data_IF_226889617705
#
_entry.id   IF_226889617705
#
_cell.length_a   1.000
_cell.length_b   1.000
_cell.length_c   1.000
_cell.angle_alpha   90.00
_cell.angle_beta   90.00
_cell.angle_gamma   90.00
#
_symmetry.space_group_name_H-M   'P 1'
#
loop_
_entity.id
_entity.type
_entity.pdbx_description
1 polymer ?
#
# COMPACT_ATOMS: atom_id res chain seq x y z
N UNK A 1 22.13 -73.29 -33.64
CA UNK A 1 22.31 -72.81 -32.80
C UNK A 1 22.97 -71.50 -32.80
N UNK A 2 22.56 -70.24 -33.20
CA UNK A 2 23.11 -69.06 -33.01
C UNK A 2 22.39 -68.64 -31.61
N UNK A 3 23.60 -67.49 -30.85
CA UNK A 3 23.10 -66.65 -30.04
C UNK A 3 23.17 -65.21 -30.80
N UNK A 4 21.94 -64.62 -30.06
CA UNK A 4 21.63 -63.18 -30.46
C UNK A 4 21.96 -62.42 -29.51
N UNK A 5 23.47 -61.51 -29.49
CA UNK A 5 23.70 -60.50 -28.64
C UNK A 5 23.00 -59.50 -28.69
N UNK A 6 21.83 -59.31 -27.61
CA UNK A 6 21.01 -57.66 -27.88
C UNK A 6 21.96 -56.63 -27.31
N UNK A 7 22.33 -55.79 -28.29
CA UNK A 7 23.08 -54.49 -27.80
C UNK A 7 22.14 -53.01 -27.16
N UNK A 8 22.02 -53.45 -26.05
CA UNK A 8 21.29 -52.45 -25.03
C UNK A 8 21.88 -50.97 -25.50
N UNK A 9 21.52 -49.98 -26.04
CA UNK A 9 22.25 -48.87 -26.30
C UNK A 9 21.46 -47.84 -24.90
N UNK A 10 22.47 -48.12 -23.42
CA UNK A 10 21.32 -46.83 -22.58
C UNK A 10 22.30 -45.35 -23.00
N UNK A 11 20.63 -44.66 -23.87
CA UNK A 11 20.67 -43.31 -24.27
C UNK A 11 20.61 -42.61 -22.95
N UNK A 12 21.83 -42.15 -22.27
CA UNK A 12 21.78 -41.20 -21.04
C UNK A 12 21.52 -39.80 -21.50
N UNK A 13 19.87 -39.45 -21.43
CA UNK A 13 19.56 -38.43 -21.76
C UNK A 13 19.84 -37.54 -20.46
N UNK A 14 20.89 -36.56 -20.23
CA UNK A 14 21.58 -35.38 -19.76
C UNK A 14 19.95 -34.47 -19.51
N UNK A 15 19.24 -34.84 -18.99
CA UNK A 15 18.26 -33.13 -18.65
C UNK A 15 19.62 -32.30 -17.69
N UNK A 16 19.88 -31.47 -18.45
CA UNK A 16 20.42 -30.30 -17.94
C UNK A 16 19.21 -29.50 -17.06
N UNK A 17 18.90 -29.75 -15.81
CA UNK A 17 17.52 -28.85 -15.31
C UNK A 17 18.66 -27.92 -14.91
N UNK A 18 18.27 -27.01 -16.20
CA UNK A 18 18.66 -25.49 -15.45
C UNK A 18 18.18 -25.01 -14.04
N UNK A 19 18.78 -25.05 -12.90
CA UNK A 19 18.32 -24.62 -11.97
C UNK A 19 18.36 -22.60 -12.47
N UNK A 20 16.85 -22.27 -12.92
CA UNK A 20 16.44 -21.02 -13.10
C UNK A 20 16.49 -20.85 -10.93
N UNK A 21 17.19 -20.00 -11.16
CA UNK A 21 16.94 -19.40 -9.51
C UNK A 21 15.30 -18.92 -9.58
N UNK A 22 14.88 -19.37 -8.68
CA UNK A 22 13.26 -19.58 -8.46
C UNK A 22 13.45 -18.31 -7.45
N UNK A 23 12.98 -17.01 -7.46
CA UNK A 23 13.26 -15.59 -6.87
C UNK A 23 12.22 -16.17 -5.74
N UNK A 24 12.83 -16.10 -4.35
CA UNK A 24 12.03 -16.26 -3.23
C UNK A 24 10.88 -15.37 -3.00
N UNK A 25 9.15 -15.25 -2.87
CA UNK A 25 8.27 -14.48 -2.64
C UNK A 25 8.90 -13.38 -1.90
N UNK A 26 10.16 -13.29 -0.84
CA UNK A 26 10.46 -12.15 -0.33
C UNK A 26 11.32 -11.00 -1.43
N UNK A 27 12.29 -11.82 -1.74
CA UNK A 27 12.72 -10.84 -2.69
C UNK A 27 12.09 -10.64 -4.07
N UNK A 28 10.80 -10.75 -4.80
CA UNK A 28 9.57 -10.26 -5.57
C UNK A 28 9.19 -9.35 -4.82
N UNK A 29 8.83 -9.04 -3.44
CA UNK A 29 7.61 -8.23 -2.37
C UNK A 29 8.86 -6.96 -2.35
N UNK A 30 10.05 -7.36 -2.07
CA UNK A 30 11.24 -6.21 -1.70
C UNK A 30 11.07 -5.30 -3.54
N UNK A 31 11.61 -6.45 -4.13
CA UNK A 31 12.61 -5.38 -5.40
C UNK A 31 10.89 -4.80 -5.90
N UNK A 32 9.55 -5.26 -5.72
CA UNK A 32 8.55 -4.32 -5.93
C UNK A 32 7.99 -3.69 -5.04
N UNK A 33 8.61 -2.83 -4.05
CA UNK A 33 8.91 -2.08 -3.12
C UNK A 33 10.35 -1.10 -4.04
N UNK A 34 11.22 -1.23 -4.54
CA UNK A 34 11.94 -0.86 -4.51
C UNK A 34 12.18 1.08 -4.79
N UNK A 35 11.46 1.06 -5.71
CA UNK A 35 10.47 2.12 -6.36
C UNK A 35 9.84 2.91 -5.82
N UNK A 36 9.11 2.39 -4.49
CA UNK A 36 8.60 3.13 -3.84
C UNK A 36 9.22 4.67 -3.36
N UNK A 37 8.72 6.20 -3.56
CA UNK A 37 9.32 7.81 -3.55
C UNK A 37 8.60 7.86 -1.84
N UNK A 38 10.04 7.32 -0.85
CA UNK A 38 9.05 7.74 0.48
C UNK A 38 9.24 9.47 0.37
N UNK A 39 9.93 9.88 -0.51
CA UNK A 39 9.93 11.22 -0.38
C UNK A 39 8.92 12.01 -0.80
N UNK A 40 8.01 11.03 -1.74
CA UNK A 40 7.33 11.96 -2.62
C UNK A 40 6.70 13.27 -2.48
N UNK A 41 6.31 13.67 -1.29
CA UNK A 41 5.52 14.51 -0.92
C UNK A 41 6.29 15.92 -1.21
N UNK A 42 7.76 15.64 -0.75
CA UNK A 42 9.33 16.87 -0.84
C UNK A 42 9.30 17.27 -2.29
N UNK A 43 8.86 16.05 -3.28
CA UNK A 43 9.34 16.07 -5.34
C UNK A 43 7.71 16.55 -5.90
N UNK A 44 7.16 16.13 -5.33
CA UNK A 44 5.35 16.29 -6.48
C UNK A 44 4.28 17.03 -5.47
N UNK A 45 3.72 17.74 -6.31
CA UNK A 45 2.48 18.43 -5.67
C UNK A 45 1.46 17.28 -6.58
N UNK A 46 0.80 17.62 -5.62
CA UNK A 46 -0.90 16.50 -6.57
C UNK A 46 -2.51 17.12 -5.69
N UNK A 47 -3.01 16.64 -6.48
CA UNK A 47 -4.34 16.75 -6.31
C UNK A 47 -5.26 15.72 -5.46
N UNK A 48 -5.90 15.82 -4.15
CA UNK A 48 -6.27 15.21 -3.40
C UNK A 48 -8.09 14.97 -3.14
N UNK A 49 -9.06 14.13 -4.26
CA UNK A 49 -10.33 13.76 -3.57
C UNK A 49 -10.28 13.12 -2.47
N UNK A 50 -10.96 13.15 -1.54
CA UNK A 50 -11.63 12.64 -0.18
C UNK A 50 -13.20 12.78 -0.37
N UNK A 51 -13.39 11.65 0.17
CA UNK A 51 -14.53 11.17 0.53
C UNK A 51 -14.63 10.34 2.26
N UNK A 52 -15.24 10.75 2.81
CA UNK A 52 -15.52 10.39 4.20
C UNK A 52 -16.87 10.25 4.87
N UNK A 53 -17.52 9.80 3.87
CA UNK A 53 -18.89 9.29 4.31
C UNK A 53 -20.10 10.27 3.86
N UNK A 54 -19.85 11.66 4.01
CA UNK A 54 -21.23 12.81 4.04
C UNK A 54 -20.42 13.96 3.09
N UNK A 55 -19.00 14.02 3.16
CA UNK A 55 -18.75 15.00 2.30
C UNK A 55 -18.02 14.82 1.33
N UNK A 56 -17.48 15.61 0.31
CA UNK A 56 -16.44 15.08 -0.74
C UNK A 56 -15.33 16.86 -0.56
N UNK A 57 -14.56 16.34 -0.62
CA UNK A 57 -13.05 17.30 0.10
C UNK A 57 -12.08 17.27 -1.18
N UNK A 58 -11.97 18.41 -1.95
CA UNK A 58 -11.30 18.58 -2.79
C UNK A 58 -9.85 19.24 -2.82
N UNK A 59 -8.69 18.72 -2.25
CA UNK A 59 -7.60 19.56 -2.25
C UNK A 59 -6.52 19.43 -3.26
N UNK A 60 -5.54 20.49 -2.56
CA UNK A 60 -4.60 20.46 -3.40
C UNK A 60 -3.03 20.81 -2.56
N UNK A 61 -1.98 19.45 -2.74
CA UNK A 61 -1.27 19.80 -1.74
C UNK A 61 0.30 20.29 -3.09
N UNK A 62 1.59 21.53 -2.56
CA UNK A 62 2.29 22.00 -3.03
C UNK A 62 3.46 21.60 -1.90
N UNK A 63 4.61 21.38 -2.86
CA UNK A 63 5.91 21.36 -1.89
C UNK A 63 6.56 22.58 -1.88
N UNK A 64 6.33 23.19 -3.13
CA UNK A 64 7.14 24.80 -2.85
C UNK A 64 6.55 25.88 -1.65
N UNK A 65 5.68 25.39 -1.21
CA UNK A 65 4.87 26.06 -0.15
C UNK A 65 4.88 25.67 1.43
N UNK A 66 6.44 24.99 1.32
CA UNK A 66 6.35 24.24 2.28
C UNK A 66 5.94 23.47 3.20
N UNK A 67 5.20 22.74 1.57
CA UNK A 67 4.50 21.17 2.09
C UNK A 67 3.11 22.01 2.63
N UNK A 68 2.52 22.71 1.96
CA UNK A 68 1.33 23.37 2.29
C UNK A 68 0.08 22.40 1.62
N UNK A 69 -1.09 22.55 2.48
CA UNK A 69 -2.63 22.05 1.76
C UNK A 69 -2.96 23.07 1.31
N UNK A 70 -4.45 23.25 0.13
CA UNK A 70 -4.95 24.42 -0.09
C UNK A 70 -6.12 23.29 -0.22
N UNK A 71 -7.17 23.66 0.63
CA UNK A 71 -8.13 23.17 0.12
C UNK A 71 -9.33 24.38 -0.89
N UNK A 72 -9.30 23.27 -1.96
CA UNK A 72 -10.30 24.04 -3.18
C UNK A 72 -11.80 24.01 -3.30
N UNK A 73 -11.85 22.64 -3.18
CA UNK A 73 -13.43 22.64 -3.27
C UNK A 73 -14.59 21.63 -1.74
N UNK A 74 -15.22 21.90 -1.36
CA UNK A 74 -16.28 20.74 -0.27
C UNK A 74 -17.43 20.58 -1.34
N UNK A 75 -17.95 19.19 -1.72
CA UNK A 75 -19.24 18.93 -2.30
C UNK A 75 -19.56 19.37 -3.89
N UNK A 76 -18.15 19.79 -4.12
CA UNK A 76 -17.90 20.60 -5.52
C UNK A 76 -18.37 22.37 -5.46
N UNK A 77 -18.65 22.59 -4.27
CA UNK A 77 -18.76 24.31 -4.46
C UNK A 77 -17.40 25.12 -3.52
N UNK A 78 -17.02 26.45 -3.28
CA UNK A 78 -16.37 27.23 -2.86
C UNK A 78 -16.36 26.76 -1.35
N UNK A 79 -15.15 26.47 -0.44
CA UNK A 79 -15.51 25.99 1.22
C UNK A 79 -15.66 27.29 1.90
N UNK A 80 -16.25 26.98 2.85
CA UNK A 80 -16.37 27.90 3.63
C UNK A 80 -14.68 28.47 4.80
N UNK A 81 -14.74 29.34 5.44
CA UNK A 81 -13.53 29.97 6.25
C UNK A 81 -13.60 28.30 7.20
N UNK A 82 -14.21 27.87 7.74
CA UNK A 82 -14.93 27.21 8.69
C UNK A 82 -14.39 25.67 8.31
N UNK A 83 -14.94 25.24 7.19
CA UNK A 83 -14.23 23.92 6.43
C UNK A 83 -12.80 24.38 6.29
N UNK A 84 -12.41 25.48 5.57
CA UNK A 84 -10.93 25.58 5.48
C UNK A 84 -10.27 25.28 6.77
N UNK A 85 -10.35 25.94 7.68
CA UNK A 85 -9.77 25.85 8.96
C UNK A 85 -10.04 24.27 9.45
N UNK A 86 -11.12 23.32 9.46
CA UNK A 86 -11.07 21.99 10.02
C UNK A 86 -10.16 20.84 8.77
N UNK A 87 -10.22 21.46 7.89
CA UNK A 87 -9.22 20.57 6.87
C UNK A 87 -7.76 21.30 6.78
N UNK A 88 -7.56 22.13 6.95
CA UNK A 88 -6.23 22.32 7.39
C UNK A 88 -5.70 21.86 9.04
N UNK A 89 -6.40 22.07 9.82
CA UNK A 89 -6.07 21.57 11.18
C UNK A 89 -5.89 20.02 10.55
N UNK A 90 -7.19 19.47 10.09
CA UNK A 90 -6.66 17.77 9.57
C UNK A 90 -5.49 17.30 9.13
N UNK A 91 -4.72 17.91 8.23
CA UNK A 91 -4.05 17.83 7.70
C UNK A 91 -2.35 18.13 8.23
N UNK A 92 -2.61 19.17 9.40
CA UNK A 92 -1.20 19.36 10.05
C UNK A 92 -0.87 18.44 11.16
N UNK A 93 -2.34 17.33 11.97
CA UNK A 93 -2.43 16.89 12.71
C UNK A 93 -2.02 15.35 12.00
N UNK A 94 -2.15 15.10 10.85
CA UNK A 94 -1.77 13.92 9.96
C UNK A 94 -0.27 14.18 9.78
N UNK A 95 0.41 15.72 9.82
CA UNK A 95 1.41 15.67 9.52
C UNK A 95 2.12 15.35 10.44
N UNK A 96 1.82 15.99 11.76
CA UNK A 96 2.94 15.56 13.55
C UNK A 96 3.07 14.04 13.57
N UNK A 97 1.26 13.43 12.95
CA UNK A 97 1.61 11.84 13.22
C UNK A 97 2.90 11.17 12.43
N UNK A 98 2.47 11.57 11.27
CA UNK A 98 3.47 11.12 10.37
C UNK A 98 5.14 11.20 10.38
N UNK A 99 5.33 12.59 11.36
CA UNK A 99 6.52 13.18 11.70
C UNK A 99 7.17 12.57 12.85
N UNK A 100 5.90 12.35 13.91
CA UNK A 100 6.22 11.60 15.65
C UNK A 100 7.20 10.32 15.19
N UNK A 101 8.38 10.31 15.79
CA UNK A 101 9.28 9.04 16.07
C UNK A 101 8.87 8.85 17.36
N UNK A 102 7.65 8.44 17.87
CA UNK A 102 7.25 7.56 18.81
C UNK A 102 7.16 6.65 18.85
N UNK A 103 8.07 5.85 19.71
CA UNK A 103 8.67 4.59 19.90
C UNK A 103 7.74 3.43 20.46
N UNK A 104 6.11 4.26 20.44
CA UNK A 104 5.06 3.58 20.82
C UNK A 104 4.23 3.50 20.06
N UNK A 105 4.35 3.78 18.32
CA UNK A 105 3.73 2.89 17.34
C UNK A 105 3.19 4.03 16.47
N UNK A 106 4.25 5.03 15.95
CA UNK A 106 3.94 5.66 14.83
C UNK A 106 3.50 4.81 13.48
N UNK A 107 3.42 5.76 12.38
CA UNK A 107 3.73 5.04 11.41
C UNK A 107 4.09 4.36 10.73
N UNK A 108 4.12 3.44 9.75
CA UNK A 108 5.77 2.43 8.93
C UNK A 108 6.25 3.31 8.38
N UNK A 109 7.40 3.31 8.15
CA UNK A 109 8.32 4.81 7.54
C UNK A 109 8.11 4.35 6.12
N UNK A 110 7.96 3.30 5.77
CA UNK A 110 7.74 2.64 4.48
C UNK A 110 6.39 1.70 4.41
N UNK A 111 5.85 1.45 3.38
CA UNK A 111 4.56 0.17 3.33
C UNK A 111 4.66 -0.89 3.72
N UNK A 112 6.57 -1.32 3.20
CA UNK A 112 6.91 -2.73 3.45
C UNK A 112 7.49 -3.37 5.12
N UNK A 113 7.52 -2.31 5.63
CA UNK A 113 7.89 -2.10 7.50
C UNK A 113 6.72 -2.46 8.02
N UNK A 114 5.32 -2.82 7.13
CA UNK A 114 3.87 -2.99 7.75
C UNK A 114 4.08 -4.70 7.67
N UNK A 115 4.91 -5.40 6.74
CA UNK A 115 4.69 -6.57 6.19
C UNK A 115 5.79 -7.35 6.61
N UNK A 116 5.58 -8.90 7.63
CA UNK A 116 6.29 -9.84 8.05
C UNK A 116 6.94 -10.69 6.64
N UNK A 117 7.93 -10.45 6.22
CA UNK A 117 8.03 -11.49 4.81
C UNK A 117 8.44 -12.60 4.87
N UNK A 118 8.61 -13.13 6.51
CA UNK A 118 8.54 -14.55 6.50
C UNK A 118 7.58 -15.14 6.09
N UNK A 119 6.62 -14.43 5.91
CA UNK A 119 5.05 -15.00 6.51
C UNK A 119 4.14 -15.07 5.15
N UNK A 120 4.74 -14.42 4.01
CA UNK A 120 4.33 -14.22 2.75
C UNK A 120 4.23 -15.87 1.70
N UNK A 121 2.87 -16.22 1.36
CA UNK A 121 2.35 -16.94 0.63
C UNK A 121 1.26 -16.19 -0.44
N UNK A 122 1.88 -17.21 -1.69
CA UNK A 122 1.65 -16.69 -2.79
C UNK A 122 -0.15 -17.60 -3.30
N UNK A 123 -0.98 -16.56 -3.23
CA UNK A 123 -2.14 -16.87 -3.25
C UNK A 123 -2.76 -17.22 -4.55
N UNK A 124 -2.15 -16.44 -5.37
CA UNK A 124 -2.44 -16.48 -6.97
C UNK A 124 -1.55 -15.89 -7.82
N UNK A 125 -1.35 -16.56 -9.08
CA UNK A 125 -0.64 -16.40 -9.87
C UNK A 125 -1.12 -16.52 -11.32
N UNK A 126 -1.08 -15.25 -11.69
CA UNK A 126 -2.30 -14.74 -12.59
C UNK A 126 -1.68 -14.18 -14.00
N UNK A 127 -1.71 -14.17 -15.16
CA UNK A 127 -1.20 -13.72 -16.43
C UNK A 127 -0.49 -11.94 -16.32
N UNK A 128 -1.15 -10.92 -15.34
CA UNK A 128 -0.80 -10.05 -15.09
C UNK A 128 -0.36 -9.49 -13.50
N UNK A 129 -0.33 -10.43 -12.60
CA UNK A 129 0.22 -9.92 -11.27
C UNK A 129 0.49 -11.27 -10.71
N UNK A 130 1.23 -11.26 -9.48
CA UNK A 130 1.38 -11.90 -8.40
C UNK A 130 0.77 -11.57 -6.88
N UNK A 131 -0.29 -12.47 -6.64
CA UNK A 131 -1.12 -11.72 -5.35
C UNK A 131 -0.12 -12.66 -4.12
N UNK A 132 -0.02 -12.01 -3.04
CA UNK A 132 0.45 -12.48 -1.84
C UNK A 132 -0.43 -12.33 -0.27
N UNK A 133 -0.43 -12.90 0.29
CA UNK A 133 -1.02 -13.18 1.43
C UNK A 133 -0.10 -12.82 2.62
N UNK A 134 0.06 -12.28 3.42
CA UNK A 134 1.31 -11.86 4.87
C UNK A 134 0.10 -11.62 6.02
N UNK A 135 1.46 -11.92 7.30
CA UNK A 135 0.95 -11.00 8.44
C UNK A 135 1.77 -9.69 8.55
N UNK A 136 0.89 -9.07 8.99
CA UNK A 136 0.69 -7.24 9.13
C UNK A 136 1.60 -7.11 10.44
N UNK A 137 2.67 -6.19 10.14
CA UNK A 137 3.55 -6.14 11.43
C UNK A 137 3.06 -4.74 11.84
N UNK A 138 2.53 -5.04 13.49
CA UNK A 138 2.52 -3.75 14.45
C UNK A 138 3.47 -3.32 15.66
N UNK A 139 3.52 -2.39 15.40
CA UNK A 139 4.52 -1.53 16.74
C UNK A 139 3.58 -1.32 18.31
N UNK A 140 4.46 -1.76 18.91
CA UNK A 140 3.45 -1.36 20.54
C UNK A 140 2.70 -1.72 20.79
N UNK A 141 1.62 -0.94 20.89
CA UNK A 141 0.22 -2.05 21.51
C UNK A 141 -0.86 -1.92 20.29
N UNK A 142 0.09 -1.88 19.01
CA UNK A 142 -0.72 -2.24 17.79
C UNK A 142 -0.54 -3.46 17.36
N UNK A 143 0.91 -4.13 17.94
CA UNK A 143 1.30 -5.34 17.80
C UNK A 143 0.55 -6.48 18.15
N UNK A 144 -0.47 -6.17 18.74
CA UNK A 144 -1.98 -7.89 19.43
C UNK A 144 -2.62 -7.39 18.58
N UNK A 145 -3.29 -6.27 17.62
CA UNK A 145 -4.17 -6.14 16.93
C UNK A 145 -3.65 -6.76 15.67
N UNK A 146 -3.16 -6.27 15.01
CA UNK A 146 -1.76 -7.29 14.00
C UNK A 146 -1.68 -8.12 13.82
N UNK A 147 -2.05 -8.99 14.83
CA UNK A 147 -1.68 -10.48 14.88
C UNK A 147 -3.33 -11.22 14.13
N UNK A 148 -4.04 -10.33 14.76
CA UNK A 148 -6.10 -10.55 14.36
C UNK A 148 -6.34 -9.98 12.99
N UNK A 149 -5.15 -9.56 12.13
CA UNK A 149 -5.05 -9.23 10.73
C UNK A 149 -4.69 -9.72 9.57
N UNK A 150 -5.33 -9.86 8.37
CA UNK A 150 -4.50 -10.33 7.61
C UNK A 150 -4.09 -9.08 5.99
N UNK A 151 -3.06 -9.49 5.85
CA UNK A 151 -2.69 -8.70 4.53
C UNK A 151 -2.70 -8.80 2.88
N UNK A 152 -2.77 -8.71 2.37
CA UNK A 152 -2.51 -8.99 0.98
C UNK A 152 -2.27 -7.53 0.40
N UNK A 153 -1.21 -7.92 -0.91
CA UNK A 153 -0.28 -7.23 -1.95
C UNK A 153 -0.29 -8.30 -3.21
N UNK A 154 -0.34 -7.16 -4.02
CA UNK A 154 -0.39 -7.35 -5.57
C UNK A 154 0.98 -6.57 -6.23
N UNK A 155 2.14 -7.49 -6.79
CA UNK A 155 2.46 -7.58 -7.82
C UNK A 155 2.69 -7.69 -8.87
N UNK A 156 2.60 -6.48 -10.16
CA UNK A 156 2.83 -6.73 -11.26
C UNK A 156 3.79 -7.36 -12.07
N UNK A 157 3.60 -8.22 -12.48
CA UNK A 157 4.71 -9.10 -13.77
C UNK A 157 4.94 -8.25 -14.63
N UNK A 158 4.83 -7.08 -15.44
CA UNK A 158 4.90 -6.47 -16.44
C UNK A 158 7.09 -6.15 -16.19
N UNK A 159 6.38 -5.45 -15.33
CA UNK A 159 7.17 -4.35 -14.71
C UNK A 159 7.75 -4.91 -12.64
N UNK A 160 7.47 -5.66 -12.07
CA UNK A 160 7.72 -6.23 -10.84
C UNK A 160 7.29 -4.77 -9.87
N UNK A 161 5.81 -4.03 -10.01
CA UNK A 161 5.64 -3.20 -9.08
C UNK A 161 4.95 -3.01 -8.86
N UNK A 162 4.63 -2.96 -7.33
CA UNK A 162 3.31 -2.78 -5.94
C UNK A 162 2.30 -2.35 -6.95
N UNK A 163 1.30 -3.22 -6.61
CA UNK A 163 -0.06 -2.52 -7.48
C UNK A 163 -0.80 -1.69 -6.33
N UNK A 164 -0.74 -2.96 -5.02
CA UNK A 164 -1.86 -2.46 -3.92
C UNK A 164 -1.21 -3.15 -2.44
N UNK A 165 -1.32 -2.33 -1.72
CA UNK A 165 -1.67 -3.19 -0.19
C UNK A 165 -2.53 -3.29 0.55
N UNK A 166 -3.44 -4.47 1.22
CA UNK A 166 -4.29 -3.80 1.69
C UNK A 166 -4.43 -4.91 3.21
N UNK A 167 -5.12 -4.28 3.89
CA UNK A 167 -4.62 -5.24 5.58
C UNK A 167 -6.32 -5.05 6.32
N UNK A 168 -6.80 -6.51 5.92
CA UNK A 168 -7.99 -6.91 6.57
C UNK A 168 -8.43 -7.65 8.49
N UNK A 169 -9.33 -7.32 8.91
CA UNK A 169 -9.47 -8.57 10.05
C UNK A 169 -10.44 -9.48 9.05
N UNK A 170 -9.90 -11.14 9.12
CA UNK A 170 -10.91 -11.86 8.65
C UNK A 170 -12.18 -12.65 9.81
N UNK A 171 -12.02 -12.08 10.81
CA UNK A 171 -13.27 -12.23 12.06
C UNK A 171 -13.05 -10.68 12.50
N UNK A 172 -13.94 -10.55 13.27
CA UNK A 172 -14.49 -9.57 14.58
C UNK A 172 -13.99 -10.43 15.76
N UNK A 173 -13.21 -9.56 16.43
CA UNK A 173 -12.79 -9.71 17.70
C UNK A 173 -12.33 -8.44 18.47
N UNK A 174 -11.98 -8.50 19.22
CA UNK A 174 -12.32 -7.68 20.64
C UNK A 174 -10.80 -7.29 20.93
N UNK A 175 -10.06 -6.06 20.34
CA UNK A 175 -8.67 -5.65 20.63
C UNK A 175 -8.63 -5.46 22.33
N UNK A 176 -9.70 -4.66 23.24
CA UNK A 176 -9.92 -4.60 24.47
C UNK A 176 -10.87 -4.93 24.72
N UNK A 177 -11.76 -5.02 26.04
CA UNK A 177 -12.52 -5.29 26.80
C UNK A 177 -13.89 -4.73 26.51
N UNK A 178 -13.80 -3.84 26.36
CA UNK A 178 -14.71 -2.52 26.07
C UNK A 178 -15.00 -2.24 24.57
N UNK A 179 -14.30 -2.96 23.86
CA UNK A 179 -14.26 -2.65 22.34
C UNK A 179 -14.58 -3.67 21.46
N UNK A 180 -15.20 -4.02 20.98
CA UNK A 180 -15.50 -4.83 19.71
C UNK A 180 -15.21 -4.25 18.20
N UNK A 181 -14.16 -4.79 17.56
CA UNK A 181 -13.96 -4.80 16.50
C UNK A 181 -14.57 -5.83 15.10
N UNK A 182 -15.65 -4.80 14.20
CA UNK A 182 -16.19 -6.10 13.52
C UNK A 182 -15.79 -5.84 12.22
N UNK A 183 -14.83 -5.13 11.90
CA UNK A 183 -14.53 -4.88 10.55
C UNK A 183 -13.80 -4.08 10.61
N UNK A 184 -12.46 -3.96 9.89
CA UNK A 184 -11.30 -3.31 9.74
C UNK A 184 -11.11 -3.78 8.11
N UNK A 185 -10.85 -2.66 7.40
CA UNK A 185 -10.23 -2.48 5.84
C UNK A 185 -9.74 -1.41 5.41
N UNK A 186 -8.02 -1.34 5.20
CA UNK A 186 -7.46 -0.37 4.74
C UNK A 186 -6.32 -0.82 3.42
N UNK A 187 -6.18 -0.15 2.68
CA UNK A 187 -6.20 0.02 1.36
C UNK A 187 -5.32 0.74 0.68
N UNK A 188 -4.21 0.85 0.07
CA UNK A 188 -3.50 1.55 -0.39
C UNK A 188 -3.05 1.05 -1.83
N UNK A 189 -3.00 2.45 -2.86
CA UNK A 189 -3.15 1.64 -4.40
C UNK A 189 -1.59 2.40 -4.50
N UNK A 190 -1.03 1.88 -5.50
CA UNK A 190 0.17 2.32 -5.76
C UNK A 190 -0.10 2.39 -7.50
N UNK A 191 1.03 3.47 -7.92
CA UNK A 191 1.47 3.84 -9.16
C UNK A 191 2.10 4.40 -9.41
N UNK A 192 3.24 4.84 -11.02
CA UNK A 192 3.73 6.20 -11.59
C UNK A 192 2.95 7.35 -11.37
N UNK A 193 3.11 8.25 -10.90
CA UNK A 193 2.64 9.73 -11.10
C UNK A 193 2.56 10.29 -12.68
N UNK A 194 3.05 9.40 -13.56
CA UNK A 194 2.88 10.52 -14.92
C UNK A 194 1.78 8.89 -15.09
N UNK A 195 0.84 9.58 -16.22
CA UNK A 195 0.22 8.76 -17.24
C UNK A 195 0.96 8.01 -18.51
N UNK A 196 2.27 8.03 -18.63
CA UNK A 196 3.17 7.75 -19.64
C UNK A 196 3.45 6.61 -19.55
N UNK A 197 3.95 5.94 -17.97
CA UNK A 197 4.51 4.75 -17.60
C UNK A 197 3.45 3.69 -17.52
N UNK A 198 2.38 3.74 -18.15
CA UNK A 198 1.56 2.10 -18.71
C UNK A 198 2.34 1.91 -20.29
N UNK A 199 3.74 2.19 -20.60
CA UNK A 199 4.24 1.99 -21.91
C UNK A 199 4.98 0.54 -21.43
N UNK A 200 4.51 -0.54 -22.41
CA UNK A 200 5.65 -1.77 -22.60
C UNK A 200 6.79 -1.60 -22.22
N UNK A 201 7.47 -1.58 -21.16
CA UNK A 201 8.88 -1.54 -20.82
C UNK A 201 9.28 -0.57 -19.47
N UNK A 202 7.91 -0.17 -19.20
CA UNK A 202 7.97 0.83 -17.91
C UNK A 202 8.85 0.34 -16.19
N UNK A 203 9.78 0.72 -15.91
CA UNK A 203 10.61 0.39 -15.04
C UNK A 203 9.62 0.92 -13.76
N UNK A 204 10.13 -0.10 -12.63
CA UNK A 204 9.05 0.24 -11.23
C UNK A 204 9.97 1.71 -10.35
N UNK A 205 9.82 2.68 -11.40
CA UNK A 205 10.44 4.50 -11.04
C UNK A 205 9.17 4.85 -10.44
N UNK A 206 10.02 5.55 -9.24
CA UNK A 206 9.10 6.86 -8.37
C UNK A 206 7.65 6.56 -8.41
N UNK A 207 7.59 5.18 -7.40
CA UNK A 207 5.85 4.70 -7.43
C UNK A 207 5.78 5.05 -6.08
N UNK A 208 4.29 5.70 -6.22
CA UNK A 208 3.50 6.62 -5.18
C UNK A 208 2.16 6.25 -5.14
N UNK A 209 1.72 6.83 -3.74
CA UNK A 209 0.39 6.45 -3.40
C UNK A 209 -0.32 6.81 -4.71
N UNK A 210 -1.38 6.15 -4.81
CA UNK A 210 -2.65 6.75 -6.21
C UNK A 210 -3.54 6.85 -5.10
N UNK A 211 -3.88 6.05 -4.12
CA UNK A 211 -5.10 6.06 -3.60
C UNK A 211 -5.31 5.22 -2.26
N UNK A 212 -6.00 5.98 -1.40
CA UNK A 212 -6.34 5.37 0.28
C UNK A 212 -7.41 4.70 0.34
N UNK A 213 -8.07 3.70 1.00
CA UNK A 213 -9.54 3.33 1.59
C UNK A 213 -9.18 2.75 3.14
N UNK A 214 -9.64 3.52 3.32
CA UNK A 214 -10.29 3.19 5.29
C UNK A 214 -11.57 2.64 5.70
N UNK A 215 -11.68 1.65 6.15
CA UNK A 215 -12.67 1.67 6.57
C UNK A 215 -12.93 0.37 8.07
N UNK A 216 -13.87 0.81 9.22
CA UNK A 216 -13.64 0.50 10.04
C UNK A 216 -15.50 0.79 10.97
N UNK A 217 -15.64 -0.14 11.52
CA UNK A 217 -16.91 -0.69 11.99
C UNK A 217 -16.74 -1.24 13.62
N UNK A 218 -16.83 -0.56 14.67
CA UNK A 218 -16.73 -1.07 15.51
C UNK A 218 -17.67 -0.68 16.79
N UNK A 219 -17.82 -1.28 17.86
CA UNK A 219 -18.67 -1.06 18.94
C UNK A 219 -18.22 -0.97 20.38
N UNK A 220 -18.33 -0.03 20.63
CA UNK A 220 -17.24 0.61 22.04
C UNK A 220 -18.68 0.39 23.22
N UNK A 221 -17.78 -0.22 24.35
CA UNK A 221 -18.85 -0.02 25.42
C UNK A 221 -20.03 -0.82 25.63
N UNK A 222 -20.03 -1.87 24.41
CA UNK A 222 -21.83 -2.90 24.26
C UNK A 222 -22.85 -1.77 23.24
N UNK A 223 -22.56 -0.66 23.20
CA UNK A 223 -23.88 0.69 23.21
C UNK A 223 -23.34 1.79 22.13
N UNK A 224 -22.12 2.04 21.51
CA UNK A 224 -22.23 2.82 20.75
C UNK A 224 -21.74 2.13 19.45
N UNK A 225 -21.70 2.47 18.58
CA UNK A 225 -21.45 1.83 16.87
C UNK A 225 -20.66 2.67 16.39
N UNK A 226 -19.45 2.63 15.70
CA UNK A 226 -18.42 3.73 15.25
C UNK A 226 -17.96 3.00 13.79
N UNK A 227 -18.81 3.81 13.12
CA UNK A 227 -18.50 3.35 11.58
C UNK A 227 -17.81 4.79 10.71
N UNK A 228 -16.69 4.13 10.61
CA UNK A 228 -15.78 5.44 9.88
C UNK A 228 -15.36 4.78 8.14
N UNK A 229 -15.84 5.51 7.11
CA UNK A 229 -15.40 5.11 6.04
C UNK A 229 -14.73 6.44 5.55
N UNK A 230 -13.63 6.52 4.68
CA UNK A 230 -12.71 7.48 4.55
C UNK A 230 -11.97 6.50 2.98
N UNK A 231 -12.02 7.61 1.75
CA UNK A 231 -11.58 7.17 0.68
C UNK A 231 -10.67 8.36 -0.16
N UNK A 232 -9.54 7.95 -0.16
CA UNK A 232 -8.68 9.11 -0.67
C UNK A 232 -8.18 9.03 -2.13
N UNK A 233 -8.16 9.80 -2.90
CA UNK A 233 -7.21 9.52 -4.66
C UNK A 233 -6.78 10.71 -4.90
N UNK A 234 -5.59 10.54 -5.57
CA UNK A 234 -4.52 11.23 -5.99
C UNK A 234 -4.24 11.43 -7.49
N UNK A 235 -4.24 12.43 -7.68
CA UNK A 235 -4.02 12.70 -9.11
C UNK A 235 -3.28 14.18 -9.70
N UNK A 236 -3.18 14.30 -10.71
CA UNK A 236 -2.51 15.60 -11.50
C UNK A 236 -1.19 15.55 -10.47
N UNK A 237 -0.43 14.85 -10.33
CA UNK A 237 1.03 14.64 -10.14
C UNK A 237 1.89 15.41 -10.98
N UNK A 238 2.35 16.87 -9.91
CA UNK A 238 3.73 17.78 -10.74
C UNK A 238 4.74 17.61 -9.91
N UNK A 239 6.33 17.45 -10.55
CA UNK A 239 7.32 17.26 -10.24
C UNK A 239 7.78 18.58 -10.42
N UNK A 240 8.25 19.16 -9.08
CA UNK A 240 8.81 20.13 -8.97
C UNK A 240 10.10 20.05 -8.88
N UNK A 241 11.09 20.82 -9.74
CA UNK A 241 12.43 20.67 -9.52
C UNK A 241 12.72 21.46 -8.48
N UNK A 242 13.56 20.94 -7.11
CA UNK A 242 14.49 22.23 -6.22
C UNK A 242 15.17 23.10 -7.15
N UNK A 243 14.99 24.36 -6.76
CA UNK A 243 15.87 24.91 -7.61
C UNK A 243 17.18 25.00 -7.17
N UNK A 244 18.04 24.86 -8.42
CA UNK A 244 19.64 24.62 -8.20
C UNK A 244 20.22 25.29 -7.51
N UNK A 245 20.87 24.82 -6.54
CA UNK A 245 21.69 25.82 -5.26
C UNK A 245 23.24 26.05 -5.45
#
# INVERSE_FOLDING_TARGET
>A
MPNSIITVCCFCLSLLVGSANAQTASEVVIEAFKGFDQDYREKWGFDELREDGEKTWFGRFSPESGGLWTLMRVDGRDPTEEETAEYLEEKEAQRERETSDDEQGGPPRSPIDSIDLTTLVLEQDTSESLVYSFLPVGRGDQAKMMKKMRGELSVRKSDSCIEYLEITNPKPFRPQITVKLNRFFSRFDFGSPTSESAAVGATCENIVPLGTQFEMDMKALGLMNIDVSVRATYSNFVLFSAPES
#
